data_IF_790766673283
#
_entry.id   IF_790766673283
#
_cell.length_a   1.000
_cell.length_b   1.000
_cell.length_c   1.000
_cell.angle_alpha   90.00
_cell.angle_beta   90.00
_cell.angle_gamma   90.00
#
_symmetry.space_group_name_H-M   'P 1'
#
loop_
_entity.id
_entity.type
_entity.pdbx_description
1 polymer ?
#
# COMPACT_ATOMS: atom_id res chain seq x y z
N UNK A 1 -17.31 48.09 -41.33
CA UNK A 1 -18.45 47.64 -42.29
C UNK A 1 -18.16 46.53 -43.09
N UNK A 2 -18.62 45.85 -43.53
CA UNK A 2 -20.29 44.96 -42.99
C UNK A 2 -19.80 43.43 -42.47
N UNK A 3 -20.64 42.87 -41.08
CA UNK A 3 -21.75 42.75 -40.70
C UNK A 3 -22.14 41.79 -41.89
N UNK A 4 -22.39 40.44 -41.62
CA UNK A 4 -23.35 39.67 -41.87
C UNK A 4 -24.18 39.15 -40.80
N UNK A 5 -25.69 39.46 -40.28
CA UNK A 5 -26.49 38.83 -39.68
C UNK A 5 -27.35 38.32 -40.74
N UNK A 6 -27.73 36.94 -40.20
CA UNK A 6 -28.90 36.63 -41.21
C UNK A 6 -29.50 35.23 -40.08
N UNK A 7 -30.86 35.21 -39.79
CA UNK A 7 -31.85 34.67 -38.94
C UNK A 7 -32.27 33.33 -39.59
N UNK A 8 -33.13 32.61 -38.55
CA UNK A 8 -33.81 31.48 -38.81
C UNK A 8 -34.66 31.72 -37.35
N UNK A 9 -35.62 31.65 -37.33
CA UNK A 9 -37.20 31.32 -36.35
C UNK A 9 -37.79 30.08 -36.56
N UNK A 10 -38.25 29.61 -35.50
CA UNK A 10 -39.26 29.24 -35.11
C UNK A 10 -39.64 27.98 -36.20
N UNK A 11 -39.91 26.68 -35.50
CA UNK A 11 -41.10 25.99 -34.96
C UNK A 11 -41.16 25.07 -33.81
N UNK A 12 -42.36 25.10 -33.32
CA UNK A 12 -42.57 24.78 -32.19
C UNK A 12 -43.27 23.30 -32.79
N UNK A 13 -42.52 22.02 -32.24
CA UNK A 13 -44.11 20.92 -32.11
C UNK A 13 -44.14 20.70 -30.68
N UNK A 14 -45.26 20.50 -30.06
CA UNK A 14 -45.42 20.13 -29.23
C UNK A 14 -46.26 18.78 -29.17
N UNK A 15 -45.83 17.58 -28.34
CA UNK A 15 -46.34 16.25 -28.54
C UNK A 15 -46.65 16.36 -26.92
N UNK A 16 -47.81 15.93 -26.91
CA UNK A 16 -48.20 15.42 -25.00
C UNK A 16 -48.39 13.96 -25.40
N UNK A 17 -47.76 12.70 -24.67
CA UNK A 17 -48.79 12.32 -23.98
C UNK A 17 -47.79 11.37 -22.67
N UNK A 18 -48.67 11.04 -21.45
CA UNK A 18 -49.02 9.85 -20.55
C UNK A 18 -47.80 9.47 -19.86
N UNK A 19 -47.29 9.65 -18.97
CA UNK A 19 -46.75 9.07 -18.17
C UNK A 19 -47.57 9.14 -16.92
N UNK A 20 -48.16 7.97 -16.15
CA UNK A 20 -49.26 7.31 -15.34
C UNK A 20 -48.47 7.87 -13.98
N UNK A 21 -49.64 8.75 -12.80
CA UNK A 21 -49.38 9.00 -11.72
C UNK A 21 -49.70 7.62 -10.45
N UNK A 22 -48.66 7.13 -10.04
CA UNK A 22 -48.69 6.26 -9.53
C UNK A 22 -49.28 6.66 -7.70
N UNK A 23 -50.17 7.61 -7.38
CA UNK A 23 -50.17 7.95 -5.97
C UNK A 23 -50.32 6.44 -4.83
N UNK A 24 -49.17 6.27 -4.22
CA UNK A 24 -49.25 5.59 -2.96
C UNK A 24 -49.49 6.14 -1.74
N UNK A 25 -51.20 6.10 -1.35
CA UNK A 25 -51.29 6.38 -0.30
C UNK A 25 -50.58 5.48 1.06
N UNK A 26 -50.05 5.64 1.79
CA UNK A 26 -49.75 4.68 3.03
C UNK A 26 -50.34 5.46 4.12
N UNK A 27 -51.67 4.32 4.60
CA UNK A 27 -52.39 4.86 5.87
C UNK A 27 -51.31 3.89 6.68
N UNK A 28 -50.95 4.92 7.93
CA UNK A 28 -50.54 4.44 8.99
C UNK A 28 -51.98 3.88 10.22
N UNK A 29 -51.16 2.13 9.88
CA UNK A 29 -51.61 1.02 11.07
C UNK A 29 -50.91 1.34 12.23
N UNK A 30 -51.41 1.70 13.65
CA UNK A 30 -51.50 1.38 14.77
C UNK A 30 -51.80 0.37 15.28
N UNK A 31 -51.03 -0.96 15.55
CA UNK A 31 -51.95 -1.59 16.37
C UNK A 31 -52.01 -1.53 17.80
N UNK A 32 -52.54 -1.77 18.76
CA UNK A 32 -52.97 -1.84 20.18
C UNK A 32 -52.57 -3.28 20.51
N UNK A 33 -51.92 -2.38 21.95
CA UNK A 33 -51.37 -3.95 22.22
C UNK A 33 -52.13 -4.39 23.53
N UNK A 34 -52.54 -5.88 23.04
CA UNK A 34 -53.40 -6.64 23.85
C UNK A 34 -52.27 -7.56 24.80
N UNK A 35 -52.56 -7.59 26.46
CA UNK A 35 -51.74 -7.84 26.81
C UNK A 35 -51.47 -9.73 27.28
N UNK A 36 -51.22 -10.37 27.13
CA UNK A 36 -51.70 -11.54 27.23
C UNK A 36 -50.54 -12.10 28.29
N UNK A 37 -50.78 -12.69 29.44
CA UNK A 37 -50.04 -13.02 30.15
C UNK A 37 -49.71 -14.86 29.74
N UNK A 38 -48.39 -14.59 29.41
CA UNK A 38 -47.64 -16.28 29.49
C UNK A 38 -46.48 -16.65 30.39
N UNK A 39 -47.46 -17.66 31.03
CA UNK A 39 -46.21 -18.35 31.87
C UNK A 39 -45.58 -19.23 31.45
N UNK A 40 -43.83 -18.85 31.26
CA UNK A 40 -43.26 -19.37 30.68
C UNK A 40 -42.51 -20.21 31.75
N UNK A 41 -42.41 -21.88 31.44
CA UNK A 41 -42.00 -22.44 32.06
C UNK A 41 -39.98 -22.40 32.51
N UNK A 42 -39.95 -22.60 34.16
CA UNK A 42 -38.48 -21.93 34.29
C UNK A 42 -37.54 -23.21 33.93
N UNK A 43 -36.25 -23.28 32.66
CA UNK A 43 -35.51 -23.79 32.47
C UNK A 43 -34.18 -24.16 33.74
N UNK A 44 -33.71 -25.02 33.81
CA UNK A 44 -32.96 -25.10 35.05
C UNK A 44 -31.50 -24.55 34.94
N UNK A 45 -31.03 -23.47 36.13
CA UNK A 45 -29.82 -22.68 36.16
C UNK A 45 -28.57 -23.51 35.94
N UNK A 46 -27.96 -24.20 34.60
CA UNK A 46 -26.63 -24.81 34.97
C UNK A 46 -25.50 -23.87 35.04
N UNK A 47 -24.40 -24.10 36.34
CA UNK A 47 -23.55 -23.21 36.28
C UNK A 47 -22.99 -22.95 35.03
N UNK A 48 -22.69 -21.42 34.34
CA UNK A 48 -21.71 -21.26 33.75
C UNK A 48 -20.10 -21.38 34.08
N UNK A 49 -19.66 -22.48 34.08
CA UNK A 49 -18.33 -23.03 34.00
C UNK A 49 -17.60 -22.13 32.97
N UNK A 50 -16.58 -21.44 33.67
CA UNK A 50 -15.41 -20.64 33.39
C UNK A 50 -14.55 -21.31 32.17
N UNK A 51 -15.27 -20.97 31.20
CA UNK A 51 -14.43 -21.64 29.75
C UNK A 51 -12.79 -21.01 30.15
N UNK A 52 -12.25 -22.15 30.38
CA UNK A 52 -10.32 -21.44 30.20
C UNK A 52 -10.15 -20.30 29.26
N UNK A 53 -9.77 -18.81 29.62
CA UNK A 53 -9.72 -17.91 29.13
C UNK A 53 -8.76 -17.85 28.26
N UNK A 54 -8.57 -18.44 26.94
CA UNK A 54 -7.30 -18.91 26.08
C UNK A 54 -6.81 -17.11 26.27
N UNK A 55 -5.25 -17.41 26.84
CA UNK A 55 -4.68 -16.36 27.36
C UNK A 55 -4.44 -15.45 25.93
N UNK A 56 -4.67 -14.03 26.05
CA UNK A 56 -4.86 -12.80 25.15
C UNK A 56 -3.68 -13.60 24.27
N UNK A 57 -3.31 -13.51 22.77
CA UNK A 57 -1.79 -14.11 22.43
C UNK A 57 -0.86 -12.36 23.25
N UNK A 58 0.28 -13.10 23.80
CA UNK A 58 0.51 -11.54 23.64
C UNK A 58 0.92 -10.48 22.77
N UNK A 59 0.74 -9.34 23.18
CA UNK A 59 1.17 -8.32 21.95
C UNK A 59 2.14 -8.47 21.70
N UNK A 60 2.48 -8.08 20.52
CA UNK A 60 3.68 -7.81 19.44
C UNK A 60 4.54 -6.98 20.37
N UNK A 61 5.55 -7.52 20.76
CA UNK A 61 7.02 -6.13 21.81
C UNK A 61 7.71 -5.50 20.51
N UNK A 62 7.51 -4.20 20.27
CA UNK A 62 8.74 -3.21 19.77
C UNK A 62 9.94 -3.48 19.98
N UNK A 63 11.05 -3.49 19.37
CA UNK A 63 12.02 -3.50 19.90
C UNK A 63 12.54 -1.97 20.76
N UNK A 64 13.43 -2.10 21.75
CA UNK A 64 13.80 -1.01 22.46
C UNK A 64 14.67 -0.17 21.21
N UNK A 65 14.38 1.35 21.42
CA UNK A 65 14.74 2.39 20.11
C UNK A 65 14.39 2.25 19.18
N UNK A 66 13.83 1.01 18.62
CA UNK A 66 12.64 0.76 17.50
C UNK A 66 11.14 2.00 17.64
N UNK A 67 11.10 2.86 16.58
CA UNK A 67 10.01 3.15 16.44
C UNK A 67 9.20 2.22 15.17
N UNK A 68 7.68 1.75 15.43
CA UNK A 68 7.16 0.71 15.05
C UNK A 68 5.69 1.21 14.39
N UNK A 69 5.22 0.55 13.58
CA UNK A 69 3.61 1.01 12.80
C UNK A 69 3.74 -0.71 12.42
N UNK A 70 2.33 -1.24 12.08
CA UNK A 70 2.02 -2.12 11.74
C UNK A 70 0.65 -2.57 11.83
N UNK A 71 -0.08 -3.05 11.04
CA UNK A 71 -1.40 -3.80 10.47
C UNK A 71 -1.74 -4.94 9.87
N UNK A 72 -2.51 -5.71 10.57
CA UNK A 72 -2.39 -7.21 9.78
C UNK A 72 -4.16 -6.95 9.47
N UNK A 73 -4.33 -7.57 8.34
CA UNK A 73 -5.88 -7.22 7.58
C UNK A 73 -6.26 -8.59 7.21
N UNK A 74 -7.29 -9.23 7.67
CA UNK A 74 -7.94 -10.57 6.89
C UNK A 74 -8.97 -10.11 5.84
N UNK A 75 -8.39 -10.45 4.93
CA UNK A 75 -9.58 -10.77 3.81
C UNK A 75 -10.63 -11.46 3.94
N UNK A 76 -10.98 -12.68 4.23
CA UNK A 76 -11.74 -13.31 4.63
C UNK A 76 -12.95 -13.36 5.42
N UNK A 77 -12.24 -12.02 6.67
CA UNK A 77 -13.31 -11.56 7.65
C UNK A 77 -14.06 -10.51 7.31
N UNK A 78 -12.46 -9.84 6.32
CA UNK A 78 -12.92 -8.11 6.03
C UNK A 78 -12.48 -7.15 7.18
N UNK A 79 -11.76 -7.41 8.07
CA UNK A 79 -11.36 -7.20 9.31
C UNK A 79 -9.91 -6.82 9.61
N UNK A 80 -9.39 -5.76 10.19
CA UNK A 80 -8.32 -5.52 10.64
C UNK A 80 -8.01 -6.51 11.79
N UNK A 81 -7.24 -7.51 12.02
CA UNK A 81 -7.39 -8.38 12.75
C UNK A 81 -6.06 -7.84 13.92
N UNK A 82 -5.54 -6.72 13.37
CA UNK A 82 -4.27 -6.05 14.36
C UNK A 82 -4.06 -5.26 14.11
N UNK A 83 -3.87 -3.64 15.01
CA UNK A 83 -3.06 -2.60 14.46
C UNK A 83 -2.38 -1.87 15.61
N UNK A 84 -1.29 -1.37 15.49
CA UNK A 84 -0.35 -0.22 16.06
C UNK A 84 0.01 0.67 15.66
N UNK A 85 -0.19 1.98 16.00
CA UNK A 85 0.01 3.02 15.41
C UNK A 85 -0.19 3.48 13.74
N UNK A 86 -1.48 3.18 13.45
CA UNK A 86 -1.54 2.77 11.97
C UNK A 86 -1.10 4.11 11.45
N UNK A 87 -1.78 5.02 11.36
CA UNK A 87 -1.57 6.48 10.70
C UNK A 87 -0.57 7.20 11.17
N UNK A 88 1.02 6.52 12.13
CA UNK A 88 2.00 6.98 11.80
C UNK A 88 2.53 6.76 10.50
N UNK A 89 3.10 8.12 9.94
CA UNK A 89 4.23 8.17 8.67
C UNK A 89 5.86 8.06 8.63
N UNK A 90 5.98 7.25 7.80
CA UNK A 90 7.35 6.59 7.70
C UNK A 90 8.23 7.39 6.34
N UNK A 91 9.09 7.27 6.28
CA UNK A 91 9.91 7.26 4.85
C UNK A 91 9.17 6.04 4.36
N UNK A 92 8.30 5.93 2.82
CA UNK A 92 8.49 4.45 2.37
C UNK A 92 9.56 3.65 1.98
N UNK A 93 10.90 4.25 1.47
CA UNK A 93 11.94 3.42 0.70
C UNK A 93 11.33 2.82 -0.39
N UNK A 94 11.84 1.74 -1.10
CA UNK A 94 10.93 0.99 -1.63
C UNK A 94 9.90 0.20 -1.65
N UNK A 95 8.83 0.55 -0.76
CA UNK A 95 7.52 0.33 -0.99
C UNK A 95 7.18 1.01 -1.78
N UNK A 96 6.96 2.30 -1.95
CA UNK A 96 6.38 3.29 -2.87
C UNK A 96 6.51 2.64 -4.38
N UNK A 97 7.25 1.92 -4.64
CA UNK A 97 7.67 1.08 -5.95
C UNK A 97 6.46 0.60 -6.57
N UNK A 98 5.64 0.02 -5.36
CA UNK A 98 3.68 -0.24 -5.77
C UNK A 98 3.19 0.67 -6.13
N UNK A 99 2.98 2.16 -5.52
CA UNK A 99 2.34 2.90 -6.34
C UNK A 99 2.65 3.47 -7.64
N UNK A 100 4.20 3.50 -7.58
CA UNK A 100 5.16 3.68 -8.92
C UNK A 100 4.64 3.12 -10.21
N UNK A 101 4.34 1.63 -9.91
CA UNK A 101 3.99 0.43 -10.68
C UNK A 101 2.71 0.55 -11.07
N UNK A 102 1.68 0.55 -10.12
CA UNK A 102 0.41 1.09 -9.81
C UNK A 102 -0.14 2.23 -11.42
N UNK A 103 0.80 3.62 -10.77
CA UNK A 103 0.13 4.73 -11.54
C UNK A 103 0.76 4.22 -13.37
N UNK A 104 1.97 3.85 -13.45
CA UNK A 104 2.45 3.50 -14.59
C UNK A 104 1.06 2.69 -15.45
N UNK A 105 0.76 1.53 -14.83
CA UNK A 105 0.33 0.33 -15.40
C UNK A 105 -1.35 1.09 -15.28
N UNK A 106 -2.12 1.39 -14.55
CA UNK A 106 -3.41 2.26 -14.32
C UNK A 106 -3.37 3.10 -15.09
N UNK A 107 -2.64 3.80 -15.73
CA UNK A 107 -2.43 5.22 -16.63
C UNK A 107 -2.19 4.70 -18.28
N UNK A 108 -2.31 3.48 -18.65
CA UNK A 108 -1.98 2.60 -19.87
C UNK A 108 -3.67 2.83 -19.87
N UNK A 109 -4.31 2.91 -21.29
CA UNK A 109 -5.41 2.28 -22.12
C UNK A 109 -5.81 0.98 -22.07
N UNK A 110 -7.21 0.79 -21.38
CA UNK A 110 -7.35 -0.59 -21.09
C UNK A 110 -7.23 -1.36 -22.21
N UNK A 111 -6.78 -2.69 -22.38
CA UNK A 111 -6.08 -3.61 -23.75
C UNK A 111 -4.61 -3.01 -23.82
N UNK A 112 -4.24 -2.03 -23.60
CA UNK A 112 -2.91 -1.47 -23.88
C UNK A 112 -1.77 -2.62 -23.43
N UNK A 113 -0.71 -2.79 -24.73
CA UNK A 113 0.54 -3.85 -23.94
C UNK A 113 1.62 -3.48 -23.37
N UNK A 114 2.16 -4.10 -22.06
CA UNK A 114 3.31 -3.34 -21.64
C UNK A 114 4.31 -3.57 -22.60
N UNK A 115 5.14 -2.27 -23.08
CA UNK A 115 6.42 -2.50 -23.77
C UNK A 115 7.66 -3.68 -22.82
N UNK A 116 8.18 -4.02 -24.28
CA UNK A 116 8.92 -5.41 -23.25
C UNK A 116 10.32 -4.87 -22.57
N UNK A 117 10.55 -3.34 -22.73
CA UNK A 117 11.52 -2.72 -22.23
C UNK A 117 11.11 -2.13 -21.00
N UNK A 118 10.03 -1.73 -20.47
CA UNK A 118 9.21 -1.52 -19.08
C UNK A 118 8.80 -2.69 -18.61
N UNK A 119 8.57 -3.84 -19.21
CA UNK A 119 8.02 -5.18 -18.60
C UNK A 119 9.20 -5.62 -17.82
N UNK A 120 10.30 -4.94 -18.59
CA UNK A 120 12.00 -5.57 -17.88
C UNK A 120 12.01 -5.07 -16.56
N UNK A 121 11.88 -3.15 -16.72
CA UNK A 121 12.11 -2.54 -15.84
C UNK A 121 11.14 -2.63 -14.37
N UNK A 122 9.44 -2.99 -14.97
CA UNK A 122 9.05 -3.47 -13.57
C UNK A 122 9.28 -4.68 -12.90
N UNK A 123 9.65 -6.06 -13.93
CA UNK A 123 10.64 -6.84 -13.27
C UNK A 123 12.05 -6.54 -12.01
N UNK A 124 12.66 -6.04 -13.11
CA UNK A 124 13.82 -5.44 -11.96
C UNK A 124 13.04 -4.65 -10.78
N UNK A 125 12.28 -4.15 -11.00
CA UNK A 125 11.92 -2.70 -9.83
C UNK A 125 11.32 -3.34 -8.77
N UNK A 126 10.30 -4.18 -9.02
CA UNK A 126 9.61 -5.22 -8.19
C UNK A 126 10.17 -6.52 -7.64
N UNK A 127 11.07 -7.16 -8.43
CA UNK A 127 11.44 -8.46 -7.65
C UNK A 127 12.76 -7.97 -7.02
N UNK A 128 13.52 -7.08 -7.52
CA UNK A 128 15.01 -7.30 -7.23
C UNK A 128 15.41 -5.47 -6.50
N UNK A 129 14.31 -4.85 -6.21
CA UNK A 129 13.89 -3.22 -6.20
C UNK A 129 14.87 -2.57 -6.77
N UNK A 130 14.96 -2.66 -8.11
CA UNK A 130 15.98 -1.98 -8.70
C UNK A 130 15.67 -0.13 -8.68
N UNK A 131 16.77 0.83 -8.26
CA UNK A 131 16.37 1.89 -7.98
C UNK A 131 16.42 2.95 -9.34
N UNK A 132 17.52 2.02 -10.20
CA UNK A 132 17.32 2.74 -11.80
C UNK A 132 16.20 2.41 -12.10
N UNK A 133 15.42 1.68 -12.13
CA UNK A 133 14.46 0.99 -12.89
C UNK A 133 12.80 1.63 -11.99
N UNK A 134 12.62 1.93 -10.62
CA UNK A 134 11.97 2.68 -9.77
C UNK A 134 12.15 4.82 -10.59
N UNK A 135 13.59 5.08 -10.98
CA UNK A 135 13.65 6.50 -11.26
C UNK A 135 13.08 6.41 -12.58
N UNK A 136 13.76 5.61 -13.42
CA UNK A 136 12.96 5.65 -14.82
C UNK A 136 11.48 6.25 -14.90
N UNK A 137 10.67 5.23 -14.06
CA UNK A 137 9.35 5.62 -14.32
C UNK A 137 9.12 6.71 -13.10
N UNK A 138 9.88 6.79 -12.08
CA UNK A 138 9.57 8.02 -11.67
C UNK A 138 9.60 9.35 -12.55
N UNK A 139 10.57 9.48 -12.73
CA UNK A 139 10.78 10.78 -13.94
C UNK A 139 9.76 11.29 -15.15
N UNK A 140 9.89 9.95 -15.71
CA UNK A 140 8.52 9.75 -16.55
C UNK A 140 7.14 9.88 -16.60
N UNK A 141 6.68 9.37 -15.24
CA UNK A 141 5.15 9.99 -14.43
C UNK A 141 5.04 11.22 -13.83
N UNK A 142 5.96 12.26 -13.91
CA UNK A 142 5.96 13.11 -13.52
C UNK A 142 6.50 13.89 -11.88
N UNK A 143 7.01 12.13 -11.35
CA UNK A 143 7.32 12.40 -10.01
C UNK A 143 6.30 12.83 -9.15
N UNK A 144 6.34 13.62 -7.80
CA UNK A 144 5.45 13.80 -7.07
C UNK A 144 4.00 13.77 -7.57
N UNK A 145 3.60 13.74 -9.05
CA UNK A 145 2.64 13.65 -9.29
C UNK A 145 2.29 12.46 -9.58
N UNK A 146 2.86 11.58 -9.66
CA UNK A 146 1.95 9.65 -9.13
C UNK A 146 1.83 9.81 -8.26
N UNK A 147 2.32 10.44 -6.90
CA UNK A 147 2.17 10.37 -5.67
C UNK A 147 0.81 10.95 -5.60
N UNK A 148 0.52 12.19 -5.99
CA UNK A 148 -0.56 13.02 -5.88
C UNK A 148 -2.24 12.27 -6.71
N UNK A 149 -1.90 11.70 -7.86
CA UNK A 149 -3.04 10.52 -8.83
C UNK A 149 -2.91 8.89 -7.81
N UNK A 150 -2.37 8.79 -7.21
CA UNK A 150 -2.15 8.12 -6.51
C UNK A 150 -2.89 7.69 -4.92
N UNK A 151 -2.98 9.22 -4.29
CA UNK A 151 -3.50 9.42 -3.51
C UNK A 151 -4.95 9.30 -3.51
N UNK A 152 -5.20 10.57 -4.94
CA UNK A 152 -6.83 10.24 -4.76
C UNK A 152 -7.47 9.16 -5.41
N UNK A 153 -6.80 8.41 -5.66
CA UNK A 153 -7.45 6.97 -6.62
C UNK A 153 -7.87 5.69 -5.91
N UNK A 154 -6.83 5.71 -5.10
CA UNK A 154 -6.66 5.07 -3.63
C UNK A 154 -7.25 5.48 -2.18
N UNK A 155 -7.52 6.82 -2.32
CA UNK A 155 -7.98 7.42 -0.99
C UNK A 155 -6.74 7.39 0.14
N UNK A 156 -6.20 7.48 -0.17
CA UNK A 156 -4.78 7.23 0.44
C UNK A 156 -5.03 8.52 1.76
N UNK A 157 -5.01 8.54 3.09
CA UNK A 157 -5.30 9.26 3.82
C UNK A 157 -4.21 10.43 4.57
N UNK A 158 -2.89 9.33 4.26
CA UNK A 158 -1.71 9.89 5.33
C UNK A 158 -0.43 10.04 4.20
N UNK A 159 -0.18 9.14 2.77
CA UNK A 159 0.61 9.21 1.94
C UNK A 159 0.74 10.91 1.21
N UNK A 160 1.85 10.84 1.06
CA UNK A 160 2.75 12.43 0.58
C UNK A 160 3.59 12.39 -0.28
N UNK A 161 3.75 13.82 -0.86
CA UNK A 161 4.69 13.34 -1.97
C UNK A 161 5.81 13.61 -1.11
N UNK A 162 7.59 13.00 -1.58
CA UNK A 162 8.38 13.46 -0.67
C UNK A 162 8.57 14.99 -0.42
N UNK A 163 9.51 15.66 0.48
CA UNK A 163 9.98 16.85 1.02
C UNK A 163 10.15 17.70 -0.43
N UNK A 164 9.75 19.15 -0.78
CA UNK A 164 9.39 19.78 -1.85
C UNK A 164 11.30 19.90 -2.10
N UNK A 165 12.07 20.20 -0.90
CA UNK A 165 13.80 20.05 -1.10
C UNK A 165 14.37 19.21 -1.85
N UNK A 166 13.23 17.79 -1.46
CA UNK A 166 14.27 16.67 -1.72
C UNK A 166 12.99 16.00 -3.34
N UNK A 167 12.91 16.67 -4.23
CA UNK A 167 11.49 16.07 -5.37
C UNK A 167 11.93 14.82 -5.81
N UNK A 168 13.46 14.71 -5.87
CA UNK A 168 13.83 13.28 -6.74
C UNK A 168 13.99 12.54 -6.00
N UNK A 169 14.00 12.50 -4.74
CA UNK A 169 14.22 11.17 -3.74
C UNK A 169 12.72 10.57 -3.43
N UNK A 170 12.09 9.70 -4.32
CA UNK A 170 11.15 9.11 -4.36
C UNK A 170 10.90 8.44 -3.50
N UNK A 171 11.94 7.45 -2.49
CA UNK A 171 12.05 7.32 -1.19
C UNK A 171 11.54 7.43 -0.28
N UNK A 172 11.46 8.77 -0.16
CA UNK A 172 11.26 9.82 0.38
C UNK A 172 9.31 10.33 1.11
N UNK A 173 8.87 9.50 -0.08
CA UNK A 173 7.58 9.70 0.22
C UNK A 173 6.66 9.03 1.14
N UNK A 174 5.80 9.91 2.09
CA UNK A 174 5.67 9.27 2.79
C UNK A 174 4.32 8.62 3.04
N UNK A 175 4.70 7.49 3.84
CA UNK A 175 3.52 6.53 3.87
C UNK A 175 3.00 6.12 4.92
N UNK A 176 1.96 5.43 5.30
CA UNK A 176 1.49 4.90 6.92
C UNK A 176 1.31 3.47 6.54
N UNK A 177 1.11 2.67 7.90
CA UNK A 177 0.87 1.36 7.34
C UNK A 177 -1.09 0.59 6.83
N UNK A 178 -1.83 1.84 7.46
CA UNK A 178 -2.98 1.60 7.17
C UNK A 178 -2.97 2.49 5.48
N UNK A 179 -2.51 3.11 4.95
CA UNK A 179 -2.27 3.27 3.88
C UNK A 179 -1.56 2.48 2.71
N UNK A 180 -0.37 1.27 3.35
CA UNK A 180 0.15 0.22 2.88
C UNK A 180 -1.24 -0.94 2.78
N UNK A 181 -1.70 -0.89 3.50
CA UNK A 181 -2.91 -2.61 3.20
C UNK A 181 -4.03 -1.27 2.41
N UNK A 182 -4.66 -0.30 2.44
CA UNK A 182 -5.29 -0.13 1.56
C UNK A 182 -4.67 0.02 0.29
N UNK A 183 -3.45 -0.14 -0.12
CA UNK A 183 -2.91 -0.22 -1.25
C UNK A 183 -2.87 -1.82 -1.96
N UNK A 184 -2.83 -2.65 -0.90
CA UNK A 184 -2.72 -4.15 -1.11
C UNK A 184 -4.23 -4.69 -1.43
N UNK A 185 -5.14 -3.59 -0.76
CA UNK A 185 -6.59 -4.09 -0.91
C UNK A 185 -7.31 -3.93 -2.48
N UNK A 186 -6.40 -2.67 -2.61
CA UNK A 186 -7.06 -2.33 -3.79
C UNK A 186 -6.52 -2.89 -5.30
N UNK A 187 -4.84 -3.26 -5.17
CA UNK A 187 -4.61 -4.50 -6.00
C UNK A 187 -5.53 -5.83 -6.17
N UNK A 188 -5.83 -6.23 -5.13
CA UNK A 188 -7.17 -7.43 -4.86
C UNK A 188 -7.82 -6.92 -5.08
N UNK A 189 -8.69 -6.14 -4.76
CA UNK A 189 -10.41 -5.79 -4.62
C UNK A 189 -10.75 -5.05 -5.69
N UNK A 190 -9.83 -3.95 -6.42
CA UNK A 190 -10.39 -2.96 -7.58
C UNK A 190 -9.34 -2.87 -8.73
N UNK A 191 -8.13 -3.31 -8.73
CA UNK A 191 -7.16 -3.08 -9.68
C UNK A 191 -7.84 -3.98 -10.73
N UNK A 192 -7.10 -3.46 -12.08
CA UNK A 192 -7.65 -4.25 -13.07
C UNK A 192 -6.98 -5.29 -13.32
N UNK A 193 -7.59 -6.79 -13.49
CA UNK A 193 -7.08 -8.22 -13.26
C UNK A 193 -5.38 -8.02 -13.70
N UNK A 194 -5.53 -7.51 -15.37
CA UNK A 194 -3.97 -7.52 -15.91
C UNK A 194 -2.72 -6.58 -15.36
N UNK A 195 -3.13 -6.01 -14.45
CA UNK A 195 -2.46 -4.79 -13.61
C UNK A 195 -2.14 -5.29 -12.22
N UNK A 196 -3.27 -6.01 -11.85
CA UNK A 196 -2.90 -6.66 -10.44
C UNK A 196 -2.08 -7.82 -10.61
N UNK A 197 -2.45 -8.81 -11.96
CA UNK A 197 -1.44 -10.00 -12.17
C UNK A 197 0.24 -9.46 -12.29
N UNK A 198 0.31 -8.30 -12.76
CA UNK A 198 1.56 -7.83 -13.28
C UNK A 198 1.98 -7.80 -11.76
N UNK A 199 1.79 -6.91 -10.93
CA UNK A 199 2.24 -6.23 -9.98
C UNK A 199 2.22 -7.44 -8.68
N UNK A 200 1.35 -8.56 -8.69
CA UNK A 200 1.64 -9.60 -7.92
C UNK A 200 2.52 -10.74 -8.02
N UNK A 201 2.19 -11.03 -9.16
CA UNK A 201 3.00 -11.81 -9.94
C UNK A 201 4.82 -11.44 -9.71
N UNK A 202 4.99 -9.81 -10.01
CA UNK A 202 6.05 -9.71 -9.48
C UNK A 202 6.80 -9.97 -7.86
N UNK A 203 5.70 -9.44 -7.13
CA UNK A 203 6.11 -9.68 -5.72
C UNK A 203 5.69 -10.56 -4.89
N UNK A 204 4.99 -12.09 -5.73
CA UNK A 204 5.74 -13.79 -5.23
C UNK A 204 6.69 -13.77 -5.58
N UNK A 205 7.66 -13.24 -6.80
CA UNK A 205 9.16 -13.55 -7.18
C UNK A 205 9.96 -12.80 -6.51
N UNK A 206 9.52 -11.98 -5.75
CA UNK A 206 10.59 -11.22 -4.87
C UNK A 206 12.01 -12.33 -5.23
N UNK A 207 13.17 -11.25 -5.14
CA UNK A 207 14.53 -11.77 -5.11
C UNK A 207 15.07 -12.06 -3.57
N UNK A 208 15.88 -12.95 -3.51
CA UNK A 208 16.29 -12.53 -2.15
C UNK A 208 17.69 -11.60 -2.04
N UNK A 209 18.50 -11.49 -3.16
CA UNK A 209 19.53 -10.45 -3.37
C UNK A 209 18.46 -9.35 -4.21
N UNK A 210 18.94 -8.01 -3.47
CA UNK A 210 18.15 -6.81 -4.18
C UNK A 210 19.30 -6.17 -5.29
N UNK A 211 19.02 -5.22 -6.17
CA UNK A 211 20.09 -4.91 -7.22
C UNK A 211 21.22 -4.14 -6.51
N UNK A 212 21.22 -3.67 -5.60
CA UNK A 212 21.97 -2.93 -5.21
C UNK A 212 23.31 -3.47 -3.80
N UNK A 213 22.65 -5.32 -3.74
CA UNK A 213 23.36 -6.24 -2.96
C UNK A 213 22.70 -6.46 -1.99
N UNK A 214 21.93 -5.77 -0.97
CA UNK A 214 21.38 -5.74 0.12
C UNK A 214 20.61 -7.20 -0.25
N UNK A 215 20.54 -7.93 1.13
CA UNK A 215 19.69 -9.05 1.69
C UNK A 215 18.30 -8.68 1.70
N UNK A 216 16.99 -8.71 1.01
CA UNK A 216 15.61 -8.56 1.23
C UNK A 216 15.21 -9.38 1.84
N UNK A 217 15.39 -10.67 2.39
CA UNK A 217 14.52 -11.58 2.84
C UNK A 217 14.88 -11.32 4.43
N UNK A 218 14.07 -10.58 4.74
CA UNK A 218 14.27 -9.68 6.32
C UNK A 218 12.29 -9.78 6.48
N UNK A 219 11.82 -9.92 8.11
CA UNK A 219 10.63 -9.16 8.15
C UNK A 219 9.98 -10.78 7.05
N UNK A 220 8.91 -10.34 6.54
CA UNK A 220 7.67 -11.32 6.28
C UNK A 220 8.61 -13.14 5.75
N UNK A 221 9.31 -12.28 4.31
CA UNK A 221 10.46 -13.24 3.72
C UNK A 221 10.89 -14.67 4.68
N UNK A 222 11.24 -14.01 5.90
CA UNK A 222 11.81 -14.90 6.98
C UNK A 222 11.46 -15.19 8.43
N UNK A 223 10.59 -14.58 8.36
CA UNK A 223 9.24 -14.68 9.67
C UNK A 223 8.37 -15.60 9.49
N UNK A 224 7.69 -15.73 8.24
CA UNK A 224 6.79 -16.38 8.14
C UNK A 224 6.39 -17.25 7.06
N UNK A 225 5.73 -18.78 6.74
CA UNK A 225 5.72 -19.52 5.81
C UNK A 225 5.34 -18.99 4.89
N UNK A 226 5.93 -19.07 3.09
CA UNK A 226 4.73 -19.21 1.97
C UNK A 226 3.84 -19.78 2.30
N UNK A 227 2.64 -19.28 1.07
CA UNK A 227 2.96 -18.42 0.20
C UNK A 227 2.81 -17.16 0.89
N UNK A 228 3.58 -16.14 -0.03
CA UNK A 228 3.67 -14.74 0.26
C UNK A 228 4.05 -13.98 -1.41
N UNK A 229 3.62 -12.68 -1.22
CA UNK A 229 3.60 -11.64 -2.32
C UNK A 229 4.55 -10.01 -1.70
N UNK A 230 5.59 -10.22 -1.56
CA UNK A 230 5.80 -8.93 -0.87
C UNK A 230 6.64 -7.55 -2.06
N UNK A 231 6.87 -6.44 -0.53
CA UNK A 231 8.13 -5.36 -0.82
C UNK A 231 8.66 -4.70 0.17
N UNK A 232 9.81 -4.82 0.17
CA UNK A 232 10.51 -4.15 1.28
C UNK A 232 11.03 -3.37 0.84
N UNK A 233 11.61 -2.52 1.97
CA UNK A 233 12.04 -1.33 1.83
C UNK A 233 12.98 -0.65 3.15
N UNK A 234 14.23 -0.03 2.45
CA UNK A 234 15.61 0.31 3.54
C UNK A 234 15.75 1.84 3.21
N UNK A 235 16.18 2.50 3.80
CA UNK A 235 17.27 3.59 3.63
C UNK A 235 18.13 3.95 4.93
N UNK A 236 18.84 4.29 4.85
CA UNK A 236 19.90 4.98 5.90
C UNK A 236 21.02 3.85 5.73
N UNK A 237 21.50 3.04 5.29
CA UNK A 237 22.50 2.12 5.03
C UNK A 237 23.48 2.07 4.58
N UNK A 238 23.51 2.97 3.88
CA UNK A 238 24.35 3.13 2.08
C UNK A 238 24.27 2.88 1.40
N UNK A 239 24.77 2.70 0.07
CA UNK A 239 24.28 2.45 -1.36
C UNK A 239 24.80 0.94 -1.26
N UNK A 240 25.22 0.18 -0.87
CA UNK A 240 25.76 -1.38 -0.78
C UNK A 240 25.89 -1.88 0.80
N UNK A 241 25.23 -2.65 1.22
CA UNK A 241 26.14 -3.30 2.67
C UNK A 241 27.16 -3.69 2.90
N UNK A 242 27.90 -3.68 4.19
CA UNK A 242 28.62 -4.25 4.39
C UNK A 242 29.45 -5.48 4.53
N UNK A 243 28.29 -6.68 4.07
CA UNK A 243 28.54 -7.74 3.78
C UNK A 243 27.33 -8.29 2.50
N UNK A 244 27.37 -8.50 1.27
CA UNK A 244 27.18 -8.46 -0.28
C UNK A 244 25.78 -9.82 0.04
N UNK A 245 25.04 -9.77 -0.31
CA UNK A 245 23.97 -10.47 -0.61
C UNK A 245 24.83 -12.16 -0.98
N UNK A 246 24.73 -13.28 -0.57
CA UNK A 246 25.00 -14.70 -1.11
C UNK A 246 23.58 -15.21 -1.44
N UNK A 247 23.27 -15.11 -2.74
CA UNK A 247 22.18 -15.82 -2.97
C UNK A 247 21.66 -15.58 -4.14
N UNK A 248 20.68 -16.39 -4.75
CA UNK A 248 20.15 -16.30 -6.36
C UNK A 248 19.53 -15.10 -6.98
N UNK A 249 20.62 -14.02 -7.56
CA UNK A 249 20.29 -12.77 -7.97
C UNK A 249 18.55 -12.96 -9.16
N UNK A 250 17.58 -12.28 -9.30
CA UNK A 250 16.86 -12.12 -10.12
C UNK A 250 18.14 -12.30 -11.30
N UNK A 251 17.73 -12.75 -12.69
CA UNK A 251 18.92 -12.59 -13.84
C UNK A 251 18.40 -11.06 -14.30
N UNK A 252 20.04 -10.53 -13.73
CA UNK A 252 19.97 -8.96 -14.68
C UNK A 252 20.67 -9.36 -15.54
N UNK A 253 20.35 -9.71 -16.80
CA UNK A 253 21.17 -9.10 -17.90
C UNK A 253 21.41 -7.60 -17.89
N UNK A 254 22.14 -7.07 -17.67
CA UNK A 254 22.15 -5.51 -17.79
C UNK A 254 22.89 -5.43 -19.21
N UNK A 255 21.97 -4.75 -19.78
CA UNK A 255 22.52 -4.31 -21.34
C UNK A 255 23.98 -3.81 -21.05
N UNK A 256 24.95 -3.94 -21.67
CA UNK A 256 26.65 -3.25 -21.73
C UNK A 256 26.03 -1.70 -22.32
N UNK A 257 25.96 -0.71 -21.59
CA UNK A 257 26.50 0.69 -21.35
C UNK A 257 24.94 1.59 -21.04
N UNK A 258 25.78 2.65 -20.21
CA UNK A 258 25.24 4.13 -20.02
C UNK A 258 25.46 4.44 -18.74
N UNK A 259 26.32 5.00 -18.74
CA UNK A 259 26.55 5.84 -17.50
C UNK A 259 26.09 6.20 -16.15
N UNK A 260 27.41 5.83 -15.05
CA UNK A 260 26.42 6.51 -13.92
C UNK A 260 26.04 7.26 -13.95
N UNK A 261 25.27 7.72 -13.59
CA UNK A 261 24.11 9.39 -13.22
C UNK A 261 24.67 9.50 -11.70
N UNK A 262 25.80 10.28 -11.22
CA UNK A 262 26.15 11.37 -10.31
C UNK A 262 24.83 11.89 -10.19
N UNK A 263 24.24 12.46 -9.46
CA UNK A 263 23.21 13.45 -8.73
C UNK A 263 23.36 14.25 -9.76
N UNK A 264 22.35 15.26 -10.44
CA UNK A 264 22.48 16.37 -11.20
C UNK A 264 22.46 17.63 -10.55
N UNK A 265 23.81 18.45 -10.63
CA UNK A 265 23.24 19.95 -9.75
C UNK A 265 21.67 20.48 -10.02
N UNK A 266 21.12 21.36 -9.47
CA UNK A 266 20.26 22.05 -9.06
C UNK A 266 19.59 22.96 -9.87
N UNK A 267 18.23 23.07 -10.45
CA UNK A 267 18.00 24.21 -11.07
C UNK A 267 16.40 24.32 -10.81
N UNK A 268 15.92 25.30 -10.12
CA UNK A 268 14.95 26.20 -9.52
C UNK A 268 13.58 26.01 -10.23
N UNK A 269 12.41 25.47 -10.41
CA UNK A 269 11.16 26.63 -10.37
C UNK A 269 10.05 26.38 -9.57
N UNK A 270 9.89 28.27 -8.93
CA UNK A 270 8.70 28.67 -8.90
C UNK A 270 7.16 27.23 -7.71
N UNK A 271 7.87 27.79 -6.79
CA UNK A 271 6.21 27.42 -5.53
C UNK A 271 4.73 27.59 -6.30
N UNK A 272 4.14 26.26 -5.89
CA UNK A 272 2.83 25.99 -6.21
C UNK A 272 2.03 26.25 -4.72
N UNK A 273 1.43 26.67 -4.21
CA UNK A 273 0.56 26.86 -3.10
C UNK A 273 0.30 25.25 -2.21
N UNK A 274 1.04 24.98 -1.12
CA UNK A 274 -0.10 23.78 -0.61
C UNK A 274 -0.62 24.34 0.76
N UNK A 275 -1.30 23.01 0.54
CA UNK A 275 -2.39 23.25 2.02
C UNK A 275 -1.52 22.73 2.81
N UNK A 276 -2.06 23.38 4.48
CA UNK A 276 -1.16 23.10 5.83
C UNK A 276 -0.28 21.74 5.78
N UNK A 277 0.71 21.87 5.81
CA UNK A 277 1.84 20.53 5.31
C UNK A 277 1.66 19.74 6.82
N UNK A 278 1.53 18.49 6.59
CA UNK A 278 1.69 17.17 7.39
C UNK A 278 3.05 17.41 8.30
N UNK A 279 3.51 16.90 9.08
CA UNK A 279 4.49 16.61 10.04
C UNK A 279 5.52 16.16 9.25
N UNK A 280 6.94 16.96 8.85
CA UNK A 280 7.50 15.86 7.75
C UNK A 280 8.14 14.36 8.22
N UNK A 281 8.02 13.56 7.56
CA UNK A 281 8.91 11.82 8.13
C UNK A 281 10.48 12.53 8.76
N UNK A 282 10.58 11.61 9.30
CA UNK A 282 12.04 11.50 9.74
C UNK A 282 12.96 10.74 8.80
N UNK A 283 14.12 11.62 8.43
CA UNK A 283 14.95 11.78 7.26
C UNK A 283 16.39 11.26 8.10
N UNK A 284 16.58 11.12 9.25
CA UNK A 284 17.93 11.01 10.08
C UNK A 284 18.09 9.53 9.94
N UNK A 285 16.95 9.06 10.88
CA UNK A 285 17.06 7.19 11.19
C UNK A 285 17.09 6.01 10.00
N UNK A 286 17.32 5.29 10.70
CA UNK A 286 17.72 4.31 9.14
C UNK A 286 15.89 3.68 9.15
N UNK A 287 15.47 3.38 7.70
CA UNK A 287 14.10 3.05 7.75
C UNK A 287 14.26 0.98 7.27
N UNK A 288 13.48 0.32 8.19
CA UNK A 288 13.42 -1.17 7.32
C UNK A 288 11.81 -1.64 7.02
N UNK A 289 11.34 -1.94 6.38
CA UNK A 289 10.06 -1.88 6.30
C UNK A 289 9.72 -3.27 5.51
N UNK A 290 8.71 -4.14 5.98
CA UNK A 290 7.82 -5.31 5.59
C UNK A 290 7.03 -5.07 5.11
N UNK A 291 6.06 -5.67 3.96
CA UNK A 291 5.02 -5.67 3.37
C UNK A 291 4.31 -6.62 2.30
N UNK A 292 3.22 -7.10 2.74
CA UNK A 292 2.84 -8.34 1.53
C UNK A 292 1.12 -8.74 1.94
N UNK A 293 0.91 -9.69 1.10
CA UNK A 293 0.22 -10.49 1.45
C UNK A 293 0.73 -12.14 1.95
N UNK A 294 0.27 -12.47 2.77
CA UNK A 294 0.68 -13.64 3.42
C UNK A 294 -0.93 -14.83 3.68
N UNK A 295 -0.27 -16.16 3.54
CA UNK A 295 -0.92 -16.98 3.77
C UNK A 295 -1.39 -17.71 2.46
N UNK A 296 -2.30 -18.99 2.47
CA UNK A 296 -2.63 -18.98 1.34
C UNK A 296 -4.43 -18.58 0.81
N UNK A 297 -4.32 -18.18 -0.33
CA UNK A 297 -5.40 -17.36 -1.15
C UNK A 297 -5.05 -15.74 -1.00
N UNK A 298 -4.12 -15.44 -0.30
CA UNK A 298 -3.60 -14.45 -0.27
C UNK A 298 -4.19 -13.28 0.86
N UNK A 299 -4.59 -14.43 2.18
CA UNK A 299 -5.31 -14.21 2.98
C UNK A 299 -5.40 -12.97 3.84
N UNK A 300 -3.82 -13.03 4.17
CA UNK A 300 -3.55 -11.71 5.27
C UNK A 300 -3.15 -10.34 4.36
N UNK A 301 -3.03 -9.27 4.49
CA UNK A 301 -2.35 -8.35 4.25
C UNK A 301 -1.36 -7.66 5.39
N UNK A 302 -0.42 -7.88 5.60
CA UNK A 302 0.62 -7.49 6.58
C UNK A 302 1.76 -6.19 6.22
N UNK A 303 1.59 -5.29 7.16
CA UNK A 303 2.71 -3.75 6.75
C UNK A 303 3.38 -3.72 8.14
N UNK A 304 4.23 -4.12 8.06
CA UNK A 304 5.16 -3.60 9.28
C UNK A 304 6.40 -2.39 8.61
N UNK A 305 6.17 -1.25 9.25
CA UNK A 305 6.56 0.14 9.62
C UNK A 305 7.82 0.13 10.09
N UNK A 306 9.21 0.39 10.35
CA UNK A 306 9.86 0.77 11.03
C UNK A 306 10.96 1.79 10.88
N UNK A 307 11.55 2.45 12.38
CA UNK A 307 12.38 3.28 11.77
C UNK A 307 13.24 2.58 12.85
N UNK A 308 14.58 2.58 12.70
CA UNK A 308 15.55 1.57 13.57
C UNK A 308 16.45 2.84 14.17
N UNK A 309 17.05 1.77 15.82
CA UNK A 309 18.06 3.31 16.10
C UNK A 309 19.17 4.06 15.43
N UNK A 310 19.46 4.81 15.73
CA UNK A 310 20.71 6.20 15.15
C UNK A 310 21.95 4.89 15.15
N UNK A 311 22.57 5.26 14.19
CA UNK A 311 23.79 4.18 13.82
C UNK A 311 23.59 2.17 13.70
N UNK A 312 22.21 1.89 13.61
CA UNK A 312 22.08 0.59 13.87
C UNK A 312 22.45 0.05 12.25
N UNK A 313 23.41 -1.18 12.45
CA UNK A 313 23.55 -1.62 11.42
C UNK A 313 22.35 -2.68 10.58
N UNK A 314 22.96 -2.78 8.79
CA UNK A 314 21.26 -3.11 8.37
C UNK A 314 21.40 -4.89 9.01
N UNK A 315 22.17 -5.48 8.98
CA UNK A 315 22.28 -7.01 9.95
C UNK A 315 21.17 -7.08 11.79
N UNK A 316 21.57 -5.59 12.02
CA UNK A 316 21.01 -5.45 13.38
C UNK A 316 19.58 -5.05 13.32
N UNK A 317 19.48 -4.36 12.31
CA UNK A 317 17.65 -3.70 11.98
C UNK A 317 16.99 -4.66 11.25
N UNK A 318 17.95 -5.67 10.17
CA UNK A 318 16.75 -7.11 9.82
C UNK A 318 16.07 -8.05 10.84
N UNK A 319 17.37 -8.26 11.55
CA UNK A 319 17.14 -8.98 12.97
C UNK A 319 15.84 -8.44 13.58
N UNK A 320 15.48 -7.06 14.23
CA UNK A 320 15.06 -6.40 15.55
C UNK A 320 13.44 -6.88 14.54
N UNK A 321 13.70 -6.25 13.16
CA UNK A 321 12.17 -6.30 11.93
C UNK A 321 11.79 -7.58 11.98
N UNK A 322 12.68 -9.04 11.60
CA UNK A 322 12.36 -9.58 11.56
C UNK A 322 11.73 -10.79 12.89
N UNK A 323 12.26 -10.02 13.98
CA UNK A 323 11.36 -10.69 14.75
C UNK A 323 10.19 -10.37 15.40
N UNK A 324 9.98 -9.02 15.28
CA UNK A 324 8.79 -7.81 15.39
C UNK A 324 7.83 -8.59 14.11
N UNK A 325 8.35 -9.07 13.01
CA UNK A 325 7.33 -9.43 11.52
C UNK A 325 6.72 -11.09 12.34
N UNK A 326 7.65 -11.75 12.84
CA UNK A 326 7.05 -13.15 13.78
C UNK A 326 5.92 -12.90 14.67
N UNK A 327 5.97 -12.08 15.63
CA UNK A 327 5.31 -11.63 16.78
C UNK A 327 3.94 -11.08 15.87
N UNK A 328 4.38 -10.09 14.90
CA UNK A 328 2.96 -9.28 14.36
C UNK A 328 2.00 -10.52 13.45
N UNK A 329 2.59 -11.55 12.80
CA UNK A 329 1.86 -12.66 11.98
C UNK A 329 1.31 -13.53 13.58
N UNK A 330 1.85 -13.80 13.60
CA UNK A 330 1.32 -14.69 15.12
C UNK A 330 0.09 -14.01 15.84
N UNK A 331 -0.05 -13.17 16.15
CA UNK A 331 -1.02 -12.09 17.08
C UNK A 331 -1.86 -11.89 15.86
N UNK A 332 -1.66 -11.48 14.15
CA UNK A 332 -3.01 -11.18 14.00
C UNK A 332 -3.62 -12.39 13.03
N UNK A 333 -3.14 -13.65 13.50
CA UNK A 333 -3.80 -14.49 12.99
C UNK A 333 -4.76 -14.94 13.33
N UNK A 334 -6.45 -14.86 12.45
CA UNK A 334 -7.71 -15.36 12.89
C UNK A 334 -7.57 -16.19 13.81
N UNK A 335 -8.25 -16.18 15.17
CA UNK A 335 -8.62 -17.22 16.32
C UNK A 335 -10.25 -18.04 15.66
#
# INVERSE_FOLDING_TARGET
MPTFTSPFASTRAVLLTTALLATVVTTAFVPAAAAGTSVAPRAPKVPAGTAPRVPAGTAPRVPAGTAASYVVFDRVTGRTTLSYKPHVRFRSASVVKILIALDYLESRGPGTAVPRGDADLLRRMLRASDDDAASAFWDRGGRAAIIGRMVRRLKLVDTGPPPASKPGFWGYTALSAADVVTTYRYLLERANPRVRDVILGHLRNASRCAADDFDQYFGIPSAVPRPWAVKQGWSGYGAHPAVPCSGTRASVQAPANGSGTTNPAYTTPAASTASPARPPVNLVRPVLHTTGLVGKGDRLVMAVLTLQPAGASYRSSAARLTALAREVYRAGLPR
#
